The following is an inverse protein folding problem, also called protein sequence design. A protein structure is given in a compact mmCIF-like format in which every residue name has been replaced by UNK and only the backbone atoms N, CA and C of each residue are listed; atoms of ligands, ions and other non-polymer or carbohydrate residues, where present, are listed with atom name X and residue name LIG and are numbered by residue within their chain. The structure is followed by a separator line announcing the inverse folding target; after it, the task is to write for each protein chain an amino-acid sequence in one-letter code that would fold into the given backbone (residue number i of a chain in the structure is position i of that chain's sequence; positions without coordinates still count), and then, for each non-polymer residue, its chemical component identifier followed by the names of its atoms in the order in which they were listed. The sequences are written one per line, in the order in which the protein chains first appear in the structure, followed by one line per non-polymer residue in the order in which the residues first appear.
data_IF_825503750186
#
_entry.id   IF_825503750186
#
_cell.length_a   1.000
_cell.length_b   1.000
_cell.length_c   1.000
_cell.angle_alpha   90.00
_cell.angle_beta   90.00
_cell.angle_gamma   90.00
#
_symmetry.space_group_name_H-M   'P 1'
#
loop_
_entity.id
_entity.type
_entity.pdbx_description
1 polymer ?
#
# COMPACT_ATOMS: atom_id res chain seq x y z
N UNK A 1 -5.46 25.94 10.85
CA UNK A 1 -4.31 25.61 10.26
C UNK A 1 -4.68 25.28 8.90
N UNK A 2 -4.08 25.58 7.94
CA UNK A 2 -4.16 25.92 6.68
C UNK A 2 -4.17 24.75 5.76
N UNK A 3 -5.47 24.55 5.11
CA UNK A 3 -6.22 23.57 4.80
C UNK A 3 -4.99 22.33 3.36
N UNK A 4 -4.40 23.28 3.00
CA UNK A 4 -3.09 22.71 1.99
C UNK A 4 -1.95 22.25 2.78
N UNK A 5 -2.03 22.43 4.07
CA UNK A 5 -0.15 21.70 5.25
C UNK A 5 -1.23 20.68 5.18
N UNK A 6 -2.40 20.69 5.83
CA UNK A 6 -3.03 19.34 6.07
C UNK A 6 -3.50 18.27 5.26
N UNK A 7 -3.71 18.57 4.02
CA UNK A 7 -3.75 17.86 2.74
C UNK A 7 -2.65 17.34 2.14
N UNK A 8 -1.43 18.09 2.23
CA UNK A 8 0.10 17.36 2.25
C UNK A 8 0.40 16.59 3.17
N UNK A 9 -0.04 16.87 4.34
CA UNK A 9 0.42 15.88 5.38
C UNK A 9 -0.52 14.47 5.01
N UNK A 10 -1.32 14.66 4.80
CA UNK A 10 -2.47 13.74 4.69
C UNK A 10 -2.12 12.57 3.32
N UNK A 11 -1.38 13.53 2.16
CA UNK A 11 -1.00 12.61 1.22
C UNK A 11 0.62 12.15 1.27
N UNK A 12 1.34 12.75 2.42
CA UNK A 12 2.77 11.84 2.54
C UNK A 12 2.04 11.24 3.48
N UNK A 13 1.28 11.08 4.74
CA UNK A 13 1.54 9.80 5.26
C UNK A 13 0.65 8.58 4.59
N UNK A 14 -0.13 8.67 3.30
CA UNK A 14 -1.02 7.99 2.67
C UNK A 14 0.38 7.18 1.98
N UNK A 15 0.82 8.24 1.04
CA UNK A 15 2.14 7.81 0.50
C UNK A 15 3.22 6.46 1.23
N UNK A 16 3.31 6.99 2.42
CA UNK A 16 4.56 5.91 3.46
C UNK A 16 3.67 4.46 3.91
N UNK A 17 2.04 5.21 4.20
CA UNK A 17 1.57 3.39 4.16
C UNK A 17 1.45 2.91 3.14
N UNK A 18 1.09 3.73 1.72
CA UNK A 18 1.46 2.71 -0.13
C UNK A 18 2.77 2.21 0.22
N UNK A 19 3.90 2.31 0.53
CA UNK A 19 5.34 2.05 0.24
C UNK A 19 5.52 0.79 1.25
N UNK A 20 5.35 0.90 2.76
CA UNK A 20 5.05 0.14 3.52
C UNK A 20 4.26 -1.18 3.32
N UNK A 21 2.81 -0.99 2.96
CA UNK A 21 2.29 -1.97 2.09
C UNK A 21 2.81 -2.97 1.25
N UNK A 22 3.57 -2.23 0.32
CA UNK A 22 3.77 -2.58 -0.84
C UNK A 22 5.23 -3.64 -0.88
N UNK A 23 6.36 -3.22 0.12
CA UNK A 23 7.21 -3.96 0.77
C UNK A 23 6.83 -5.01 1.12
N UNK A 24 6.08 -4.75 2.53
CA UNK A 24 5.07 -6.01 3.11
C UNK A 24 4.62 -7.72 1.86
N UNK A 25 3.97 -7.13 1.43
CA UNK A 25 3.41 -7.47 0.10
C UNK A 25 4.11 -8.11 -0.78
N UNK A 26 5.60 -7.92 -1.26
CA UNK A 26 6.48 -8.04 -1.91
C UNK A 26 7.82 -9.22 -1.36
N UNK A 27 7.45 -8.84 0.13
CA UNK A 27 9.05 -9.58 1.04
C UNK A 27 7.89 -10.81 1.55
N UNK A 28 6.54 -10.82 1.13
CA UNK A 28 5.70 -12.37 1.39
C UNK A 28 6.88 -13.55 1.04
N UNK A 29 6.59 -14.73 1.52
CA UNK A 29 7.49 -15.72 0.90
C UNK A 29 6.01 -16.10 0.18
N UNK A 30 6.69 -16.96 -0.75
CA UNK A 30 5.72 -17.77 -1.58
C UNK A 30 4.62 -18.84 -1.29
N UNK A 31 4.82 -19.32 -0.43
CA UNK A 31 4.00 -20.42 0.02
C UNK A 31 2.67 -19.57 0.73
N UNK A 32 3.19 -18.22 2.07
CA UNK A 32 1.65 -17.69 2.62
C UNK A 32 1.15 -16.64 0.86
N UNK A 33 2.12 -16.24 0.24
CA UNK A 33 1.52 -15.07 -0.86
C UNK A 33 0.25 -16.37 -1.43
N UNK A 34 0.47 -17.70 -1.72
CA UNK A 34 -0.05 -18.63 -2.28
C UNK A 34 -1.49 -18.93 -1.95
N UNK A 35 -1.33 -19.10 -0.10
CA UNK A 35 -2.24 -19.16 0.36
C UNK A 35 -2.96 -18.04 1.09
N UNK A 36 -2.95 -17.27 0.56
CA UNK A 36 -3.40 -15.43 0.87
C UNK A 36 -4.21 -15.52 -0.50
N UNK A 37 -4.32 -16.51 -1.49
CA UNK A 37 -4.60 -16.08 -2.86
C UNK A 37 -3.91 -14.74 -3.09
N UNK A 38 -2.42 -14.45 -3.28
CA UNK A 38 -1.87 -13.17 -3.63
C UNK A 38 -0.77 -13.43 -4.18
N UNK A 39 -1.37 -12.30 -5.73
CA UNK A 39 -0.06 -13.01 -7.07
C UNK A 39 0.70 -11.34 -6.62
N UNK A 40 1.53 -11.91 -6.48
CA UNK A 40 2.70 -10.86 -5.85
C UNK A 40 2.48 -9.96 -7.42
N UNK A 41 2.90 -10.37 -8.66
CA UNK A 41 2.79 -8.99 -9.71
C UNK A 41 1.78 -8.28 -9.55
N UNK A 42 0.39 -8.49 -8.91
CA UNK A 42 -0.57 -7.58 -8.49
C UNK A 42 -0.17 -6.30 -7.30
N UNK A 43 0.56 -6.88 -6.70
CA UNK A 43 0.64 -6.02 -5.46
C UNK A 43 0.91 -4.28 -5.01
N UNK A 44 1.30 -4.45 -6.41
CA UNK A 44 1.03 -2.79 -6.91
C UNK A 44 -0.45 -2.27 -6.83
N UNK A 45 -1.37 -2.70 -7.57
CA UNK A 45 -2.46 -2.62 -7.22
C UNK A 45 -3.07 -3.01 -6.19
N UNK A 46 -2.80 -4.17 -5.25
CA UNK A 46 -3.25 -4.61 -4.05
C UNK A 46 -2.95 -3.53 -3.02
N UNK A 47 -1.63 -2.85 -3.01
CA UNK A 47 -1.41 -2.04 -2.24
C UNK A 47 -2.65 -0.66 -2.39
N UNK A 48 -2.48 -0.49 -3.82
CA UNK A 48 -3.60 1.09 -3.73
C UNK A 48 -4.49 0.85 -3.89
N UNK A 49 -5.15 -0.04 -3.96
CA UNK A 49 -6.81 -0.35 -3.31
C UNK A 49 -6.98 -0.42 -2.03
N UNK A 50 -5.92 -0.69 -1.20
CA UNK A 50 -5.86 -0.71 0.24
C UNK A 50 -5.93 0.49 1.10
N UNK A 51 -5.08 1.19 0.28
CA UNK A 51 -4.78 2.70 0.51
C UNK A 51 -5.46 3.76 0.21
N UNK A 52 -5.69 3.49 -1.35
CA UNK A 52 -6.52 4.96 -2.07
C UNK A 52 -7.46 4.59 -2.34
N UNK A 53 -8.23 3.39 -2.23
CA UNK A 53 -9.75 2.66 -2.46
C UNK A 53 -10.06 2.50 -4.21
N UNK A 54 -9.08 2.87 -5.02
CA UNK A 54 -9.14 2.60 -6.32
C UNK A 54 -8.61 1.60 -7.06
#
# INVERSE_FOLDING_TARGET
MNKLISDLKTAAHKRAVYRQTLRELRGLNIDTALDLDIYQADAHRIARQAVYGA
#
